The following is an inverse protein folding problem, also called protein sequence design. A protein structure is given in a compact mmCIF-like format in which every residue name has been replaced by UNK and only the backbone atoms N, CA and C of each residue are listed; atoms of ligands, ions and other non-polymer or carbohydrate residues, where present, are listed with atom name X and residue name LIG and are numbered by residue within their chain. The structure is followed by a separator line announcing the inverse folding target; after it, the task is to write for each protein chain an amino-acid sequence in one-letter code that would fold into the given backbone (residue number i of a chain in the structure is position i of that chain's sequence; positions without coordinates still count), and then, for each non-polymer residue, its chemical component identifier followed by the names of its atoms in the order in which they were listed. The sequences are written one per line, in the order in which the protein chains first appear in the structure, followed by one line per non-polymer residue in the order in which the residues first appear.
data_IF_581541793026
#
_entry.id   IF_581541793026
#
_cell.length_a   1.000
_cell.length_b   1.000
_cell.length_c   1.000
_cell.angle_alpha   90.00
_cell.angle_beta   90.00
_cell.angle_gamma   90.00
#
_symmetry.space_group_name_H-M   'P 1'
#
loop_
_entity.id
_entity.type
_entity.pdbx_description
1 polymer ?
#
# COMPACT_ATOMS: atom_id res chain seq x y z
N UNK A 1 20.11 57.42 28.21
CA UNK A 1 20.07 56.01 28.93
C UNK A 1 18.73 55.09 28.19
N UNK A 2 19.35 54.43 27.47
CA UNK A 2 18.80 53.62 26.86
C UNK A 2 18.41 52.27 28.20
N UNK A 3 17.35 51.34 28.33
CA UNK A 3 16.78 50.48 28.49
C UNK A 3 15.85 49.45 28.17
N UNK A 4 16.63 48.59 27.29
CA UNK A 4 15.66 47.33 26.95
C UNK A 4 15.70 46.29 27.69
N UNK A 5 14.21 45.69 27.72
CA UNK A 5 14.02 44.93 28.34
C UNK A 5 12.58 44.45 27.56
N UNK A 6 12.45 43.53 26.92
CA UNK A 6 12.88 41.95 26.42
C UNK A 6 11.26 41.13 26.87
N UNK A 7 10.58 41.18 25.37
CA UNK A 7 9.81 40.03 24.44
C UNK A 7 9.90 39.03 26.16
N UNK A 8 9.08 38.68 26.49
CA UNK A 8 8.17 37.21 26.70
C UNK A 8 6.67 37.50 27.29
N UNK A 9 5.40 37.37 26.31
CA UNK A 9 4.29 36.66 26.55
C UNK A 9 3.57 37.02 25.70
N UNK A 10 3.14 35.86 24.80
CA UNK A 10 1.74 35.45 24.12
C UNK A 10 1.72 34.70 23.50
N UNK A 11 2.60 33.46 23.73
CA UNK A 11 1.95 31.56 23.52
C UNK A 11 0.48 31.72 24.66
N UNK A 12 -0.58 31.12 23.62
CA UNK A 12 -1.88 30.52 24.06
C UNK A 12 -2.49 31.61 23.88
N UNK A 13 -3.49 31.50 22.42
CA UNK A 13 -5.31 31.40 22.44
C UNK A 13 -5.15 30.52 20.92
N UNK A 14 -5.40 29.21 20.89
CA UNK A 14 -6.87 28.59 20.76
C UNK A 14 -7.62 29.20 20.17
N UNK A 15 -7.59 27.98 18.82
CA UNK A 15 -8.32 29.06 17.77
C UNK A 15 -8.54 27.35 16.34
N UNK A 16 -8.95 26.29 17.16
CA UNK A 16 -9.21 25.19 16.31
C UNK A 16 -10.69 25.81 15.32
N UNK A 17 -10.40 26.37 13.94
CA UNK A 17 -10.71 26.42 13.09
C UNK A 17 -11.03 25.61 12.08
N UNK A 18 -12.14 24.98 12.18
CA UNK A 18 -12.09 23.66 11.01
C UNK A 18 -13.09 24.38 10.20
N UNK A 19 -12.77 24.38 8.55
CA UNK A 19 -13.13 24.66 7.54
C UNK A 19 -12.96 23.75 6.58
N UNK A 20 -13.33 22.98 6.06
CA UNK A 20 -13.26 22.37 4.88
C UNK A 20 -14.34 22.54 4.10
N UNK A 21 -14.69 23.04 2.85
CA UNK A 21 -15.83 23.48 2.13
C UNK A 21 -15.82 22.28 1.56
N UNK A 22 -17.04 22.27 0.55
CA UNK A 22 -17.60 21.44 -0.45
C UNK A 22 -17.27 20.17 -1.33
N UNK A 23 -17.90 19.66 -1.43
CA UNK A 23 -18.97 19.22 -3.04
C UNK A 23 -19.37 17.87 -3.07
N UNK A 24 -20.65 17.88 -3.38
CA UNK A 24 -21.49 16.97 -3.63
C UNK A 24 -20.76 16.24 -5.05
N UNK A 25 -20.90 15.37 -5.33
CA UNK A 25 -20.92 14.94 -6.84
C UNK A 25 -21.54 13.38 -6.99
N UNK A 26 -22.46 13.24 -7.27
CA UNK A 26 -22.98 11.75 -7.61
C UNK A 26 -22.27 11.58 -8.54
N UNK A 27 -21.65 10.59 -8.61
CA UNK A 27 -21.47 9.17 -9.61
C UNK A 27 -22.12 7.91 -9.72
N UNK A 28 -23.13 8.03 -10.46
CA UNK A 28 -24.07 7.18 -10.56
C UNK A 28 -22.96 6.42 -12.08
N UNK A 29 -22.17 5.29 -11.81
CA UNK A 29 -21.36 4.85 -12.98
C UNK A 29 -22.24 3.46 -13.37
N UNK A 30 -23.31 3.25 -14.11
CA UNK A 30 -23.70 2.06 -14.36
C UNK A 30 -23.17 2.09 -15.66
N UNK A 31 -22.35 0.69 -16.14
CA UNK A 31 -21.58 0.36 -17.52
C UNK A 31 -23.00 -0.91 -17.35
N UNK A 32 -23.67 -0.76 -18.42
CA UNK A 32 -24.18 -1.77 -19.46
C UNK A 32 -23.61 -3.20 -19.77
N UNK A 33 -24.03 -3.83 -20.03
CA UNK A 33 -23.92 -5.32 -20.17
C UNK A 33 -22.98 -5.76 -21.21
N UNK A 34 -21.82 -6.26 -21.50
CA UNK A 34 -21.38 -6.83 -22.33
C UNK A 34 -21.31 -8.68 -21.94
N UNK A 35 -22.12 -9.17 -21.82
CA UNK A 35 -21.87 -11.56 -22.34
C UNK A 35 -21.41 -11.27 -23.19
N UNK A 36 -19.96 -11.67 -23.30
CA UNK A 36 -19.03 -11.88 -24.26
C UNK A 36 -17.83 -13.37 -23.81
N UNK A 37 -18.27 -14.32 -24.34
CA UNK A 37 -17.15 -15.71 -23.93
C UNK A 37 -16.52 -15.78 -22.91
N UNK A 38 -16.83 -17.03 -22.55
CA UNK A 38 -15.34 -17.26 -21.03
C UNK A 38 -14.10 -16.88 -21.80
N UNK A 39 -13.66 -16.56 -21.79
CA UNK A 39 -12.42 -16.35 -22.18
C UNK A 39 -11.50 -17.41 -21.14
N UNK A 40 -10.38 -18.07 -21.59
CA UNK A 40 -9.78 -18.78 -20.36
C UNK A 40 -9.05 -17.67 -19.77
N UNK A 41 -9.81 -17.89 -18.01
CA UNK A 41 -9.24 -16.45 -17.34
C UNK A 41 -7.80 -16.69 -16.64
N UNK A 42 -7.31 -17.92 -17.20
CA UNK A 42 -6.27 -18.16 -16.68
C UNK A 42 -4.64 -17.49 -17.52
N UNK A 43 -3.63 -17.05 -16.79
CA UNK A 43 -2.23 -16.69 -17.88
C UNK A 43 -1.81 -18.30 -18.50
N UNK A 44 -0.81 -17.88 -19.66
CA UNK A 44 -0.18 -19.48 -19.98
C UNK A 44 1.09 -18.94 -20.72
N UNK A 45 2.04 -20.17 -20.08
CA UNK A 45 3.57 -19.54 -20.81
C UNK A 45 4.02 -19.10 -21.87
N UNK A 46 4.44 -18.39 -22.49
CA UNK A 46 4.68 -17.85 -23.81
C UNK A 46 5.56 -19.17 -24.59
N UNK A 47 4.64 -19.65 -25.59
CA UNK A 47 4.92 -20.55 -27.09
C UNK A 47 7.28 -20.48 -26.97
N UNK A 48 7.43 -19.03 -26.63
CA UNK A 48 8.32 -18.94 -27.74
C UNK A 48 9.23 -18.28 -26.36
N UNK A 49 8.96 -18.21 -25.44
CA UNK A 49 9.95 -17.32 -24.28
C UNK A 49 8.97 -18.58 -22.83
N UNK A 50 9.44 -19.36 -22.75
CA UNK A 50 8.67 -20.39 -21.33
C UNK A 50 9.04 -19.57 -19.88
N UNK A 51 10.26 -18.29 -19.82
CA UNK A 51 10.27 -17.41 -18.48
C UNK A 51 9.40 -16.83 -18.59
N UNK A 52 8.64 -16.24 -19.74
CA UNK A 52 7.39 -15.31 -19.47
C UNK A 52 5.80 -16.00 -19.61
N UNK A 53 5.05 -15.33 -19.13
CA UNK A 53 3.84 -15.56 -19.37
C UNK A 53 2.32 -14.54 -19.65
N UNK A 54 1.66 -15.27 -20.65
CA UNK A 54 1.25 -14.33 -22.00
C UNK A 54 -0.24 -13.99 -20.65
N UNK A 55 -0.21 -12.47 -20.66
CA UNK A 55 -1.66 -12.50 -19.85
C UNK A 55 -3.12 -12.94 -20.26
N UNK A 56 -4.21 -13.29 -19.72
CA UNK A 56 -5.29 -13.95 -20.06
C UNK A 56 -6.46 -13.10 -21.76
N UNK A 57 -6.80 -13.07 -22.01
CA UNK A 57 -7.52 -12.33 -22.81
C UNK A 57 -8.63 -11.24 -22.10
N UNK A 58 -8.87 -11.52 -20.88
CA UNK A 58 -9.57 -11.05 -20.04
C UNK A 58 -8.58 -9.67 -18.94
N UNK A 59 -7.39 -10.27 -18.88
CA UNK A 59 -6.48 -9.28 -18.32
C UNK A 59 -6.70 -7.51 -18.81
N UNK A 60 -6.80 -6.95 -17.94
CA UNK A 60 -6.96 -5.45 -18.12
C UNK A 60 -5.91 -5.02 -17.28
N UNK A 61 -5.13 -4.43 -17.96
CA UNK A 61 -3.90 -3.58 -16.36
C UNK A 61 -4.56 -2.51 -15.92
N UNK A 62 -5.83 -1.68 -16.18
CA UNK A 62 -6.93 -1.26 -15.57
C UNK A 62 -7.77 -1.70 -14.28
N UNK A 63 -7.31 -2.56 -14.51
CA UNK A 63 -7.56 -3.93 -12.99
C UNK A 63 -6.13 -4.07 -12.32
N UNK A 64 -5.65 -3.49 -12.46
CA UNK A 64 -4.22 -3.85 -11.46
C UNK A 64 -4.74 -3.06 -10.35
N UNK A 65 -4.63 -2.61 -9.02
CA UNK A 65 -4.65 -2.14 -8.17
C UNK A 65 -3.49 -0.42 -8.17
N UNK A 66 -3.57 0.41 -7.90
CA UNK A 66 -2.37 1.52 -8.09
C UNK A 66 -1.06 1.31 -7.48
N UNK A 67 0.24 1.09 -7.80
CA UNK A 67 0.96 1.44 -6.45
C UNK A 67 1.22 1.77 -5.39
N UNK A 68 0.24 3.06 -5.39
CA UNK A 68 -0.14 3.76 -3.86
C UNK A 68 -0.63 2.60 -2.70
N UNK A 69 -1.32 1.62 -3.03
CA UNK A 69 -2.65 0.70 -2.49
C UNK A 69 -1.11 -0.36 -2.15
N UNK A 70 -0.08 -0.77 -2.90
CA UNK A 70 0.94 -1.74 -2.61
C UNK A 70 1.57 -0.95 -1.22
N UNK A 71 1.88 0.22 -1.53
CA UNK A 71 2.76 0.88 -0.46
C UNK A 71 2.15 1.01 1.12
N UNK A 72 0.25 0.85 0.84
CA UNK A 72 -0.25 1.20 2.07
C UNK A 72 -0.68 -0.56 2.59
N UNK A 73 -0.52 -1.28 1.60
CA UNK A 73 -0.67 -2.73 2.19
C UNK A 73 0.43 -3.23 2.41
N UNK A 74 1.37 -3.32 1.37
CA UNK A 74 2.54 -4.52 2.05
C UNK A 74 3.49 -3.39 2.45
N UNK A 75 3.69 -2.24 1.71
CA UNK A 75 4.70 -1.22 2.34
C UNK A 75 5.63 -0.67 1.63
N UNK A 76 6.55 -0.14 1.33
CA UNK A 76 7.27 0.62 0.83
C UNK A 76 8.56 -0.56 -0.03
N UNK A 77 8.69 -1.52 0.69
CA UNK A 77 9.73 -2.27 -0.82
C UNK A 77 8.73 -2.73 -1.82
N UNK A 78 7.69 -3.75 -1.66
CA UNK A 78 7.16 -4.17 -3.01
C UNK A 78 6.51 -2.96 -3.72
N UNK A 79 6.50 -1.61 -3.33
CA UNK A 79 6.20 -0.37 -3.76
C UNK A 79 7.08 -0.11 -4.88
N UNK A 80 8.71 0.01 -4.28
CA UNK A 80 9.66 0.36 -5.10
C UNK A 80 9.77 -0.74 -6.13
N UNK A 81 9.82 -2.42 -6.04
CA UNK A 81 9.69 -3.15 -7.08
C UNK A 81 8.96 -2.78 -8.18
N UNK A 82 7.17 -2.37 -7.88
CA UNK A 82 6.12 -2.43 -8.91
C UNK A 82 6.95 -0.88 -9.50
N UNK A 83 7.52 0.35 -9.01
CA UNK A 83 8.12 1.49 -9.92
C UNK A 83 9.12 0.90 -10.37
N UNK A 84 10.16 0.23 -10.03
CA UNK A 84 11.90 0.44 -10.56
C UNK A 84 11.71 -0.93 -11.59
N UNK A 85 10.58 -2.10 -11.20
CA UNK A 85 11.15 -3.37 -11.89
C UNK A 85 9.70 -4.01 -12.19
N UNK A 86 8.75 -2.70 -13.01
CA UNK A 86 7.21 -3.41 -13.17
C UNK A 86 6.96 -4.75 -13.84
N UNK A 87 7.50 -4.50 -15.36
CA UNK A 87 8.00 -6.33 -15.90
C UNK A 87 7.92 -7.34 -15.25
N UNK A 88 8.95 -7.58 -13.94
CA UNK A 88 9.42 -8.53 -13.81
C UNK A 88 8.16 -8.72 -12.53
N UNK A 89 7.56 -7.70 -11.80
CA UNK A 89 6.41 -7.82 -11.11
C UNK A 89 4.92 -8.08 -11.58
N UNK A 90 5.09 -7.54 -12.71
CA UNK A 90 3.54 -7.96 -13.57
C UNK A 90 3.83 -9.90 -13.87
N UNK A 91 5.00 -10.47 -14.56
CA UNK A 91 5.67 -11.44 -14.87
C UNK A 91 5.04 -12.65 -13.83
N UNK A 92 6.02 -11.93 -12.61
CA UNK A 92 5.82 -12.99 -11.30
C UNK A 92 4.35 -12.90 -11.19
N UNK A 93 3.28 -11.63 -11.10
CA UNK A 93 1.91 -11.92 -10.70
C UNK A 93 1.09 -12.65 -11.58
N UNK A 94 1.84 -13.04 -13.06
CA UNK A 94 1.06 -13.91 -13.68
C UNK A 94 1.66 -15.50 -13.77
N UNK A 95 2.41 -15.32 -13.23
CA UNK A 95 3.14 -17.03 -12.87
C UNK A 95 2.98 -17.30 -11.60
N UNK A 96 2.32 -16.37 -10.73
CA UNK A 96 1.50 -16.85 -9.41
C UNK A 96 -0.30 -17.19 -10.09
N UNK A 97 -0.67 -16.43 -10.82
CA UNK A 97 -1.79 -16.78 -11.35
C UNK A 97 -2.04 -18.41 -12.31
N UNK A 98 -0.90 -18.39 -12.42
CA UNK A 98 -0.83 -19.82 -13.52
C UNK A 98 -0.32 -21.25 -12.25
N UNK A 99 0.42 -21.07 -11.58
CA UNK A 99 0.66 -21.92 -10.95
C UNK A 99 -0.24 -22.23 -9.43
N UNK A 100 -0.83 -21.14 -9.06
CA UNK A 100 -1.83 -21.21 -8.21
C UNK A 100 -3.46 -21.38 -8.56
N UNK A 101 -3.71 -21.41 -9.84
CA UNK A 101 -5.07 -21.68 -11.04
C UNK A 101 -5.73 -20.18 -10.45
N UNK A 102 -5.17 -18.99 -10.09
CA UNK A 102 -6.39 -18.33 -9.53
C UNK A 102 -6.78 -17.14 -10.46
N UNK A 103 -8.08 -16.92 -11.12
CA UNK A 103 -8.62 -15.64 -11.68
C UNK A 103 -8.55 -14.79 -10.90
N UNK A 104 -8.25 -14.48 -9.76
CA UNK A 104 -8.21 -13.24 -9.15
C UNK A 104 -6.99 -13.14 -9.02
N UNK A 105 -6.79 -11.44 -9.92
CA UNK A 105 -6.01 -10.76 -10.50
C UNK A 105 -5.07 -9.70 -9.17
N UNK A 106 -6.28 -9.09 -8.08
CA UNK A 106 -6.13 -8.27 -7.08
C UNK A 106 -5.66 -9.04 -5.84
N UNK A 107 -6.05 -10.38 -5.51
CA UNK A 107 -5.35 -11.42 -4.36
C UNK A 107 -4.15 -11.86 -5.24
N UNK A 108 -3.91 -12.51 -6.28
CA UNK A 108 -2.26 -12.87 -6.91
C UNK A 108 -1.61 -11.08 -6.76
N UNK A 109 -1.72 -10.14 -6.59
CA UNK A 109 -1.49 -8.90 -6.64
C UNK A 109 -0.73 -9.07 -5.27
N UNK A 110 -2.09 -9.47 -4.40
CA UNK A 110 -1.54 -9.03 -3.12
C UNK A 110 -0.21 -10.08 -2.74
N UNK A 111 -0.47 -11.20 -3.10
CA UNK A 111 0.37 -12.75 -2.27
C UNK A 111 1.89 -12.13 -3.04
N UNK A 112 2.02 -11.64 -4.12
CA UNK A 112 3.28 -11.25 -4.79
C UNK A 112 3.72 -10.08 -3.80
N UNK A 113 3.29 -9.02 -3.51
CA UNK A 113 3.39 -8.12 -2.84
C UNK A 113 4.11 -8.45 -1.17
N UNK A 114 2.95 -9.22 -0.47
CA UNK A 114 3.81 -10.28 0.47
C UNK A 114 4.82 -10.75 0.46
N UNK A 115 4.83 -11.75 -0.79
CA UNK A 115 6.21 -12.81 -0.95
C UNK A 115 7.34 -11.79 -1.30
N UNK A 116 7.19 -10.72 -1.99
CA UNK A 116 8.50 -9.34 -1.99
C UNK A 116 8.97 -9.18 -0.85
N UNK A 117 7.91 -8.92 0.12
CA UNK A 117 8.19 -7.98 1.51
C UNK A 117 8.69 -8.95 2.40
N UNK A 118 8.48 -10.38 2.68
CA UNK A 118 8.95 -11.20 3.57
C UNK A 118 8.72 -12.92 2.79
N UNK A 119 9.35 -13.31 1.98
CA UNK A 119 9.64 -14.14 1.08
C UNK A 119 9.63 -15.70 2.56
N UNK A 120 10.26 -15.74 3.19
CA UNK A 120 10.82 -16.68 3.90
C UNK A 120 8.90 -16.98 4.76
N UNK A 121 8.34 -15.93 5.53
CA UNK A 121 7.02 -16.01 6.00
C UNK A 121 5.84 -16.25 4.97
N UNK A 122 6.25 -16.27 4.42
CA UNK A 122 5.19 -16.17 2.79
C UNK A 122 5.21 -17.76 2.56
N UNK A 123 6.15 -18.32 1.73
CA UNK A 123 6.60 -19.54 1.70
C UNK A 123 5.71 -20.24 3.15
N UNK A 124 6.30 -20.26 4.14
CA UNK A 124 6.18 -20.93 5.23
C UNK A 124 3.93 -21.03 5.27
N UNK A 125 4.11 -19.77 5.30
CA UNK A 125 2.32 -19.56 5.09
C UNK A 125 1.60 -20.57 4.13
N UNK A 126 2.07 -20.44 2.96
CA UNK A 126 1.65 -21.16 1.54
C UNK A 126 1.93 -22.64 2.12
N UNK A 127 2.78 -23.15 2.76
CA UNK A 127 2.97 -24.64 3.29
C UNK A 127 2.28 -24.91 3.85
N UNK A 128 1.66 -23.80 4.72
CA UNK A 128 0.78 -24.67 6.06
C UNK A 128 -0.88 -24.09 5.45
N UNK A 129 -0.93 -23.57 4.59
CA UNK A 129 -2.62 -23.69 3.52
C UNK A 129 -2.70 -24.51 2.66
N UNK A 130 -1.77 -25.33 2.17
CA UNK A 130 -1.33 -26.21 1.73
C UNK A 130 -1.58 -28.07 1.97
N UNK A 131 -1.01 -27.35 3.29
CA UNK A 131 -0.93 -28.90 4.64
C UNK A 131 -2.47 -28.61 4.88
N UNK A 132 -3.63 -27.83 4.77
CA UNK A 132 -4.69 -27.68 5.84
C UNK A 132 -4.53 -27.47 6.78
N UNK A 133 -3.13 -26.99 7.41
CA UNK A 133 -2.94 -26.14 9.19
C UNK A 133 -3.72 -25.00 9.16
N UNK A 134 -3.78 -24.04 8.06
CA UNK A 134 -3.98 -22.47 8.45
C UNK A 134 -5.00 -22.56 7.44
N UNK A 135 -6.15 -21.38 7.28
CA UNK A 135 -6.85 -21.46 6.75
C UNK A 135 -6.63 -20.37 5.43
N UNK A 136 -6.88 -20.22 3.93
CA UNK A 136 -6.17 -19.73 2.51
C UNK A 136 -5.98 -17.78 2.94
N UNK A 137 -5.23 -17.52 3.51
CA UNK A 137 -5.48 -15.99 3.41
C UNK A 137 -5.60 -15.12 2.57
N UNK A 138 -6.88 -14.05 2.49
CA UNK A 138 -7.13 -13.21 1.17
C UNK A 138 -5.85 -12.13 1.42
N UNK A 139 -4.78 -12.03 0.77
CA UNK A 139 -4.24 -10.68 0.37
C UNK A 139 -4.66 -9.89 -0.28
N UNK A 140 -5.56 -10.05 -1.18
CA UNK A 140 -6.12 -8.88 -1.92
C UNK A 140 -7.22 -7.71 -1.28
N UNK A 141 -7.20 -8.53 -0.05
CA UNK A 141 -8.02 -7.73 0.87
C UNK A 141 -8.33 -6.02 1.09
N UNK A 142 -8.68 -5.06 0.86
CA UNK A 142 -8.27 -4.18 1.46
C UNK A 142 -8.15 -3.41 2.55
N UNK A 143 -7.10 -2.27 2.97
CA UNK A 143 -6.66 -2.00 4.66
C UNK A 143 -8.00 -1.89 4.76
N UNK A 144 -7.72 -2.02 6.07
CA UNK A 144 -8.98 -1.34 7.16
C UNK A 144 -9.04 0.32 7.65
N UNK A 145 -10.05 0.95 7.01
CA UNK A 145 -9.47 2.86 6.53
C UNK A 145 -9.36 3.09 8.21
N UNK A 146 -9.97 2.70 8.75
CA UNK A 146 -9.81 3.24 10.31
C UNK A 146 -8.29 3.14 10.95
N UNK A 147 -7.84 1.86 10.56
CA UNK A 147 -6.52 1.33 11.47
C UNK A 147 -5.54 1.66 10.56
N UNK A 148 -5.69 2.64 9.71
CA UNK A 148 -4.77 3.14 8.42
C UNK A 148 -4.45 4.98 9.36
N UNK A 149 -5.81 5.06 9.32
CA UNK A 149 -6.12 7.02 10.09
C UNK A 149 -5.14 6.75 11.39
N UNK A 150 -5.31 5.88 12.19
CA UNK A 150 -4.76 5.83 13.52
C UNK A 150 -3.53 5.46 13.21
N UNK A 151 -2.97 4.54 12.31
CA UNK A 151 -1.64 4.38 12.23
C UNK A 151 -0.89 6.11 11.75
N UNK A 152 -2.08 6.48 10.50
CA UNK A 152 -1.54 7.74 10.72
C UNK A 152 -0.99 9.00 11.53
N UNK A 153 -2.02 9.16 12.06
CA UNK A 153 -2.66 10.09 13.64
C UNK A 153 -1.24 9.61 14.53
N UNK A 154 -1.39 8.16 14.53
CA UNK A 154 -0.07 8.18 15.78
C UNK A 154 1.66 7.88 15.93
N UNK A 155 1.32 7.96 13.95
CA UNK A 155 3.12 8.41 13.11
C UNK A 155 3.36 9.87 13.40
N UNK A 156 2.32 10.89 13.34
CA UNK A 156 2.40 11.75 13.66
C UNK A 156 3.02 12.59 14.60
N UNK A 157 2.17 12.11 15.60
CA UNK A 157 2.45 12.36 16.86
C UNK A 157 3.55 12.27 17.35
N UNK A 158 4.62 10.59 17.16
CA UNK A 158 5.77 10.38 17.33
C UNK A 158 6.50 11.51 16.84
N UNK A 159 6.38 11.36 15.55
CA UNK A 159 7.25 12.40 14.25
C UNK A 159 7.36 13.34 14.66
N UNK A 160 6.06 14.26 15.39
CA UNK A 160 6.40 16.26 16.35
C UNK A 160 7.07 15.63 17.46
N UNK A 161 6.74 14.82 18.56
CA UNK A 161 7.47 14.66 19.61
C UNK A 161 8.81 14.46 19.33
N UNK A 162 9.43 13.33 18.65
CA UNK A 162 10.60 13.13 18.03
C UNK A 162 11.25 14.26 17.52
N UNK A 163 10.83 14.73 16.51
CA UNK A 163 11.47 16.06 15.71
C UNK A 163 11.47 17.56 16.96
N UNK A 164 10.78 17.75 17.98
CA UNK A 164 11.18 18.82 18.96
C UNK A 164 11.97 18.37 19.81
N UNK A 165 12.39 16.97 20.07
CA UNK A 165 13.43 16.21 20.76
C UNK A 165 14.80 16.69 19.94
N UNK A 166 14.92 15.85 18.73
CA UNK A 166 16.27 16.05 17.88
C UNK A 166 16.09 17.56 17.44
N UNK A 167 15.07 18.59 17.36
CA UNK A 167 15.52 20.39 17.06
C UNK A 167 16.38 20.48 18.54
N UNK A 168 15.87 20.11 19.69
CA UNK A 168 16.19 20.50 21.13
C UNK A 168 17.86 19.75 21.12
N UNK A 169 18.20 18.98 20.59
CA UNK A 169 19.49 18.25 20.37
C UNK A 169 20.23 18.59 19.73
N UNK A 170 19.65 19.63 18.32
CA UNK A 170 20.35 20.01 17.66
C UNK A 170 20.93 21.54 18.14
N UNK A 171 19.54 22.13 18.39
CA UNK A 171 19.80 23.74 18.83
C UNK A 171 19.49 24.04 20.51
N UNK A 172 19.33 23.27 20.82
CA UNK A 172 19.30 23.21 22.22
C UNK A 172 20.76 23.47 23.43
N UNK A 173 21.21 24.80 23.24
CA UNK A 173 20.93 25.32 24.97
C UNK A 173 21.17 24.33 25.58
N UNK A 174 22.85 24.72 25.96
CA UNK A 174 23.80 24.37 26.97
C UNK A 174 23.28 24.04 28.76
N UNK A 175 21.83 24.69 29.00
CA UNK A 175 21.85 24.77 30.69
C UNK A 175 20.45 23.79 30.88
N UNK A 176 20.90 22.92 30.70
CA UNK A 176 20.24 21.13 31.13
C UNK A 176 20.88 20.36 32.03
N UNK A 177 21.99 21.36 32.83
CA UNK A 177 22.92 21.53 33.96
C UNK A 177 23.05 21.91 34.84
#
# INVERSE_FOLDING_TARGET
MASFHTKRMCILLLGLLLIPTTLTSAFNFQPTSQSNKKATTLPKPDPQNPERYIPPSTYSSTKLYAPTDTLVRAGPLPFLIRLVQSDKYEQAVLKYMYDSKTSDLKNAQGNMDWFFKAPDVWVEQKMLEQQGKREVYDYGKDPEPLRLVLSLVWASCVAGLGGRVAWQLIHGNRNLF
#
